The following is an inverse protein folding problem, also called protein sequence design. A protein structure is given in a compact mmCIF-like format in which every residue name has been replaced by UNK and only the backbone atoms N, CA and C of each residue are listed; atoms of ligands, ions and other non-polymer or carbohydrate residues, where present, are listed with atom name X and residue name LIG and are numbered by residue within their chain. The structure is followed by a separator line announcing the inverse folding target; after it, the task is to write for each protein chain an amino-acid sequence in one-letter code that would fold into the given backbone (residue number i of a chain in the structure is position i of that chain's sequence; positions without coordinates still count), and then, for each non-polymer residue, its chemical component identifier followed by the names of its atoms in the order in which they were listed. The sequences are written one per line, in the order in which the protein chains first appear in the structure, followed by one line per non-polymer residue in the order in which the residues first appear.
data_IF_949794170003
#
_entry.id   IF_949794170003
#
_cell.length_a   1.000
_cell.length_b   1.000
_cell.length_c   1.000
_cell.angle_alpha   90.00
_cell.angle_beta   90.00
_cell.angle_gamma   90.00
#
_symmetry.space_group_name_H-M   'P 1'
#
loop_
_entity.id
_entity.type
_entity.pdbx_description
1 polymer ?
#
# COMPACT_ATOMS: atom_id res chain seq x y z
N UNK A 1 -7.06 -6.24 18.70
CA UNK A 1 -7.60 -5.36 18.38
C UNK A 1 -6.26 -4.20 18.02
N UNK A 2 -5.43 -3.98 16.44
CA UNK A 2 -4.57 -2.95 16.41
C UNK A 2 -5.17 -1.13 16.07
N UNK A 3 -4.94 -0.23 17.12
CA UNK A 3 -5.47 0.85 16.42
C UNK A 3 -3.81 1.72 15.87
N UNK A 4 -4.28 2.58 15.05
CA UNK A 4 -3.83 3.48 14.26
C UNK A 4 -4.10 5.11 14.23
N UNK A 5 -3.07 5.64 14.62
CA UNK A 5 -3.27 7.02 14.56
C UNK A 5 -3.25 7.75 12.61
N UNK A 6 -4.33 8.11 12.29
CA UNK A 6 -4.53 8.74 10.81
C UNK A 6 -4.72 9.80 11.06
N UNK A 7 -4.28 10.48 10.11
CA UNK A 7 -3.66 12.06 10.38
C UNK A 7 -5.25 12.79 10.10
N UNK A 8 -6.03 11.60 8.53
CA UNK A 8 -7.58 12.38 8.32
C UNK A 8 -8.73 11.81 9.37
N UNK A 9 -8.56 10.87 9.88
CA UNK A 9 -9.92 9.80 10.40
C UNK A 9 -9.51 9.74 11.88
N UNK A 10 -8.21 10.83 12.82
CA UNK A 10 -7.78 10.10 13.92
C UNK A 10 -7.91 9.17 14.27
N UNK A 11 -7.82 8.56 15.89
CA UNK A 11 -7.37 7.15 16.32
C UNK A 11 -8.49 6.28 15.58
N UNK A 12 -8.16 5.16 14.51
CA UNK A 12 -9.21 4.25 14.11
C UNK A 12 -8.32 2.68 14.07
N UNK A 13 -9.14 2.06 14.49
CA UNK A 13 -9.07 0.13 14.38
C UNK A 13 -8.51 -0.47 13.01
N UNK A 14 -7.96 -0.55 13.05
CA UNK A 14 -6.94 -1.20 11.68
C UNK A 14 -7.70 -2.18 11.08
N UNK A 15 -8.97 -2.95 11.83
CA UNK A 15 -9.70 -3.70 10.53
C UNK A 15 -11.28 -2.81 10.23
N UNK A 16 -11.11 -1.36 10.16
CA UNK A 16 -11.52 -0.45 9.40
C UNK A 16 -11.39 -0.46 7.84
N UNK A 17 -10.13 -0.85 8.01
CA UNK A 17 -8.89 -1.09 6.70
C UNK A 17 -8.96 -2.35 5.80
N UNK A 18 -8.79 -2.46 4.60
CA UNK A 18 -8.78 -3.36 3.57
C UNK A 18 -7.51 -3.75 3.05
N UNK A 19 -6.72 -4.57 3.05
CA UNK A 19 -5.26 -4.66 2.53
C UNK A 19 -5.46 -4.84 1.38
N UNK A 20 -4.88 -3.18 0.48
CA UNK A 20 -4.55 -3.64 -0.88
C UNK A 20 -3.72 -4.16 -1.79
N UNK A 21 -2.66 -4.81 -0.77
CA UNK A 21 -1.27 -4.79 -1.87
C UNK A 21 -0.16 -4.14 -1.29
N UNK A 22 1.21 -4.46 -1.53
CA UNK A 22 2.23 -3.70 -1.94
C UNK A 22 2.08 -1.96 -2.94
N UNK A 23 2.68 -1.28 -2.52
CA UNK A 23 2.29 -0.12 -3.40
C UNK A 23 3.84 -0.23 -4.55
N UNK A 24 3.25 -0.54 -6.05
CA UNK A 24 4.36 -0.68 -6.83
C UNK A 24 3.88 0.21 -8.02
N UNK A 25 5.21 0.51 -8.67
CA UNK A 25 4.86 1.25 -10.17
C UNK A 25 4.60 0.37 -11.19
N UNK A 26 3.67 1.24 -11.65
CA UNK A 26 2.93 0.58 -12.94
C UNK A 26 3.88 0.38 -13.54
N UNK A 27 4.26 -0.45 -14.69
CA UNK A 27 5.01 -0.72 -16.08
C UNK A 27 4.46 0.23 -17.26
N UNK A 28 5.33 0.88 -17.87
CA UNK A 28 4.97 1.68 -19.02
C UNK A 28 4.78 0.65 -19.88
N UNK A 29 3.00 0.68 -20.52
CA UNK A 29 2.38 -0.24 -20.72
C UNK A 29 2.99 0.05 -22.38
N UNK A 30 3.22 0.79 -23.32
CA UNK A 30 3.39 0.92 -24.54
C UNK A 30 5.21 0.29 -24.57
N UNK A 31 5.69 -0.06 -24.06
CA UNK A 31 7.55 -0.40 -23.63
C UNK A 31 7.89 -1.85 -22.58
N UNK A 32 6.67 -2.14 -22.23
CA UNK A 32 7.26 -3.09 -21.25
C UNK A 32 7.33 -4.28 -21.68
N UNK A 33 8.23 -5.52 -21.54
CA UNK A 33 8.18 -6.72 -22.01
C UNK A 33 7.25 -7.74 -21.11
N UNK A 34 6.70 -9.06 -22.00
CA UNK A 34 5.44 -10.23 -21.30
C UNK A 34 5.98 -10.35 -20.76
N UNK A 35 7.62 -10.63 -20.00
CA UNK A 35 8.38 -11.21 -18.75
C UNK A 35 8.31 -10.46 -18.03
N UNK A 36 8.41 -8.99 -17.56
CA UNK A 36 8.18 -7.50 -16.73
C UNK A 36 6.93 -7.62 -16.86
N UNK A 37 5.75 -7.75 -17.51
CA UNK A 37 4.27 -7.39 -17.23
C UNK A 37 4.20 -8.38 -16.22
N UNK A 38 4.68 -10.14 -16.84
CA UNK A 38 4.44 -11.05 -15.80
C UNK A 38 4.79 -11.09 -14.50
N UNK A 39 6.08 -10.63 -14.34
CA UNK A 39 6.79 -10.30 -13.35
C UNK A 39 5.90 -9.33 -12.32
N UNK A 40 5.80 -7.73 -13.11
CA UNK A 40 5.01 -7.04 -12.15
C UNK A 40 3.39 -7.48 -11.44
N UNK A 41 2.32 -8.41 -12.54
CA UNK A 41 1.02 -9.16 -11.85
C UNK A 41 1.97 -9.90 -10.55
N UNK A 42 2.23 -11.13 -11.29
CA UNK A 42 2.44 -12.44 -10.12
C UNK A 42 3.51 -12.76 -9.39
N UNK A 43 4.80 -11.71 -9.48
CA UNK A 43 5.60 -12.13 -8.57
C UNK A 43 5.55 -11.12 -7.37
N UNK A 44 5.28 -10.92 -6.00
CA UNK A 44 5.60 -10.09 -4.89
C UNK A 44 6.88 -10.87 -4.45
N UNK A 45 7.70 -9.68 -4.01
CA UNK A 45 8.69 -9.69 -2.72
C UNK A 45 8.04 -10.27 -1.46
N UNK A 46 8.15 -11.47 -0.86
CA UNK A 46 7.87 -11.95 0.47
C UNK A 46 9.21 -11.95 1.44
N UNK A 47 10.26 -11.18 1.48
CA UNK A 47 11.14 -11.01 2.18
C UNK A 47 10.84 -10.29 3.46
N UNK A 48 10.36 -9.95 4.67
CA UNK A 48 10.31 -9.36 5.57
C UNK A 48 11.39 -7.74 5.65
N UNK A 49 9.99 -6.74 5.36
CA UNK A 49 11.17 -5.13 4.98
C UNK A 49 10.31 -4.45 5.71
N UNK A 50 10.56 -3.21 5.78
CA UNK A 50 9.27 -2.13 5.90
C UNK A 50 9.38 -1.36 4.03
N UNK A 51 7.70 -1.71 3.90
CA UNK A 51 7.37 -1.49 2.40
C UNK A 51 6.14 -0.48 3.09
N UNK A 52 6.12 -0.11 1.33
CA UNK A 52 4.54 0.56 1.40
C UNK A 52 3.14 -0.01 1.06
N UNK A 53 2.38 0.28 1.27
CA UNK A 53 1.29 -0.84 1.07
C UNK A 53 -0.20 -0.02 0.93
N UNK A 54 -0.99 -0.44 0.17
CA UNK A 54 -2.44 0.44 0.30
C UNK A 54 -3.36 -0.21 0.57
N UNK A 55 -4.44 0.23 1.47
CA UNK A 55 -5.11 0.51 2.69
C UNK A 55 -6.35 1.58 2.53
N UNK A 56 -8.06 0.53 2.19
CA UNK A 56 -9.05 0.88 1.63
C UNK A 56 -9.75 0.91 3.20
N UNK A 57 -10.07 2.72 3.62
CA UNK A 57 -10.58 2.44 4.73
C UNK A 57 -12.59 2.59 4.93
N UNK A 58 -12.91 1.38 4.48
CA UNK A 58 -14.04 1.02 3.99
C UNK A 58 -15.32 2.04 4.81
N UNK A 59 -15.44 2.50 5.88
CA UNK A 59 -16.47 3.80 6.43
C UNK A 59 -16.17 4.64 5.52
N UNK A 60 -15.02 5.32 4.88
CA UNK A 60 -15.33 6.49 4.04
C UNK A 60 -15.11 6.42 2.63
N UNK A 61 -14.40 5.05 2.51
CA UNK A 61 -14.30 4.66 1.05
C UNK A 61 -13.35 5.35 0.15
N UNK A 62 -12.00 5.79 1.05
CA UNK A 62 -10.75 6.33 0.90
C UNK A 62 -9.53 5.47 0.67
N UNK A 63 -8.55 5.93 -0.28
CA UNK A 63 -7.41 5.00 -0.31
C UNK A 63 -6.11 5.85 0.43
N UNK A 64 -5.73 5.02 1.71
CA UNK A 64 -4.68 5.55 2.22
C UNK A 64 -3.07 4.65 1.38
N UNK A 65 -1.99 5.37 1.84
CA UNK A 65 -0.04 4.49 1.63
C UNK A 65 -0.22 4.37 2.96
N UNK A 66 0.33 3.33 4.12
CA UNK A 66 0.70 2.88 5.00
C UNK A 66 2.16 2.10 4.81
N UNK A 67 3.31 2.60 5.65
CA UNK A 67 4.55 2.35 5.65
C UNK A 67 4.55 1.16 6.95
N UNK A 68 4.38 0.28 6.76
CA UNK A 68 4.49 -0.69 7.56
C UNK A 68 5.79 -1.69 7.07
N UNK A 69 6.79 -2.44 8.53
CA UNK A 69 7.54 -3.79 8.82
C UNK A 69 5.98 -4.42 8.65
N UNK A 70 6.72 -5.57 7.70
CA UNK A 70 5.88 -7.02 7.45
C UNK A 70 6.19 -7.75 8.79
N UNK A 71 7.98 -7.66 9.42
CA UNK A 71 8.47 -8.34 10.31
C UNK A 71 7.61 -8.10 12.15
N UNK A 72 7.52 -6.78 12.21
CA UNK A 72 7.07 -6.70 13.73
C UNK A 72 5.72 -6.27 13.12
N UNK A 73 5.23 -5.92 12.18
CA UNK A 73 3.63 -5.39 12.31
C UNK A 73 3.56 -3.83 12.38
N UNK A 74 4.88 -2.96 12.79
CA UNK A 74 4.44 -1.65 13.11
C UNK A 74 4.12 -0.80 11.87
N UNK A 75 3.31 0.14 11.97
CA UNK A 75 3.18 1.11 11.07
C UNK A 75 3.92 2.27 11.35
N UNK A 76 4.85 3.07 10.49
CA UNK A 76 5.59 3.91 10.82
C UNK A 76 5.06 5.14 9.81
N UNK A 77 3.97 5.49 8.92
CA UNK A 77 3.83 6.28 8.43
C UNK A 77 2.18 5.85 7.81
N UNK A 78 1.33 6.72 8.02
CA UNK A 78 -0.18 6.88 7.21
C UNK A 78 -0.01 8.48 6.61
N UNK A 79 -0.50 8.09 5.07
CA UNK A 79 -0.73 9.25 4.53
C UNK A 79 -2.16 8.88 3.57
N UNK A 80 -2.53 9.99 3.03
CA UNK A 80 -3.75 9.81 2.12
C UNK A 80 -3.47 9.22 0.64
N UNK A 81 -3.83 8.58 -0.17
CA UNK A 81 -3.49 8.11 -1.37
C UNK A 81 -4.12 9.34 -2.03
N UNK A 82 -2.58 9.94 -2.86
CA UNK A 82 -2.82 11.01 -3.84
C UNK A 82 -2.86 10.27 -5.10
N UNK A 83 -3.80 11.24 -5.77
CA UNK A 83 -3.89 10.89 -7.44
C UNK A 83 -1.98 10.97 -8.37
N UNK A 84 -1.79 9.88 -8.42
CA UNK A 84 -0.49 10.02 -9.49
C UNK A 84 0.82 9.73 -8.56
N UNK A 85 0.80 8.56 -7.67
CA UNK A 85 1.42 8.25 -6.42
C UNK A 85 2.64 7.12 -7.35
N UNK A 86 1.58 6.04 -7.86
CA UNK A 86 2.31 5.23 -8.57
C UNK A 86 3.01 5.50 -9.55
N UNK A 87 3.14 6.51 -10.35
CA UNK A 87 3.86 6.86 -11.69
C UNK A 87 5.65 7.72 -10.62
N UNK A 88 5.57 7.73 -9.48
CA UNK A 88 6.79 8.08 -8.93
C UNK A 88 7.78 7.04 -8.11
N UNK A 89 6.87 6.19 -7.59
CA UNK A 89 7.53 5.38 -6.98
C UNK A 89 8.77 4.31 -7.52
#
# INVERSE_FOLDING_TARGET
MKFIDCPLLGKRALNEFVYGGSVKAEPDHDSVMQKEWSEHIFYRHSHPQIQKEWWYHRPTGMWFFFERDTLTDVIHHVSPATKGYANEA
#
